data_IF_332306844072
#
_entry.id   IF_332306844072
#
_cell.length_a   1.000
_cell.length_b   1.000
_cell.length_c   1.000
_cell.angle_alpha   90.00
_cell.angle_beta   90.00
_cell.angle_gamma   90.00
#
_symmetry.space_group_name_H-M   'P 1'
#
loop_
_entity.id
_entity.type
_entity.pdbx_description
1 polymer ?
#
# COMPACT_ATOMS: atom_id res chain seq x y z
N UNK A 1 1.94 -17.48 0.60
CA UNK A 1 0.64 -17.98 1.05
C UNK A 1 0.55 -17.77 2.62
N UNK A 2 1.70 -18.58 3.72
CA UNK A 2 2.01 -18.07 5.00
C UNK A 2 2.50 -16.98 4.85
N UNK A 3 3.00 -16.09 4.42
CA UNK A 3 4.08 -15.48 4.64
C UNK A 3 2.74 -14.41 4.16
N UNK A 4 2.30 -14.26 3.63
CA UNK A 4 0.78 -13.30 2.95
C UNK A 4 -0.13 -13.39 3.99
N UNK A 5 -0.22 -13.81 4.35
CA UNK A 5 -1.21 -14.22 5.09
C UNK A 5 -0.90 -13.57 6.44
N UNK A 6 0.10 -13.77 7.28
CA UNK A 6 1.15 -13.11 8.37
C UNK A 6 1.25 -11.87 7.66
N UNK A 7 1.34 -11.33 6.67
CA UNK A 7 1.54 -9.55 6.45
C UNK A 7 0.19 -8.71 6.32
N UNK A 8 -0.75 -9.77 6.01
CA UNK A 8 -1.99 -9.39 5.73
C UNK A 8 -2.85 -8.42 7.26
N UNK A 9 -2.63 -9.96 8.15
CA UNK A 9 -2.43 -9.78 9.71
C UNK A 9 -1.62 -8.40 10.47
N UNK A 10 -1.15 -8.18 10.37
CA UNK A 10 -0.27 -7.00 10.66
C UNK A 10 -1.15 -5.73 10.05
N UNK A 11 -1.40 -5.65 8.60
CA UNK A 11 -2.06 -4.52 8.49
C UNK A 11 -3.78 -4.22 9.45
N UNK A 12 -4.08 -5.33 9.38
CA UNK A 12 -5.52 -5.95 10.33
C UNK A 12 -5.42 -5.27 11.77
N UNK A 13 -4.11 -5.14 12.11
CA UNK A 13 -4.26 -4.16 13.88
C UNK A 13 -4.81 -2.97 13.27
N UNK A 14 -4.94 -2.72 12.06
CA UNK A 14 -5.18 -0.97 11.88
C UNK A 14 -6.86 -1.03 11.42
N UNK A 15 -7.77 -0.49 12.48
CA UNK A 15 -9.18 -0.68 12.06
C UNK A 15 -9.86 -0.26 11.03
N UNK A 16 -8.90 1.08 10.18
CA UNK A 16 -9.24 1.81 9.38
C UNK A 16 -8.92 0.46 7.89
N UNK A 17 -7.91 -0.51 8.02
CA UNK A 17 -7.74 -1.41 7.27
C UNK A 17 -8.07 -2.50 7.16
N UNK A 18 -8.90 -2.83 8.57
CA UNK A 18 -9.25 -3.74 9.19
C UNK A 18 -10.92 -3.37 8.11
N UNK A 19 -11.78 -2.44 8.29
CA UNK A 19 -12.63 -1.71 7.49
C UNK A 19 -12.86 -2.07 6.22
N UNK A 20 -11.98 -1.46 5.57
CA UNK A 20 -11.70 -1.49 3.95
C UNK A 20 -11.15 -2.92 3.41
N UNK A 21 -10.64 -3.94 4.28
CA UNK A 21 -10.74 -5.18 3.82
C UNK A 21 -11.97 -6.10 4.22
N UNK A 22 -12.49 -5.61 5.10
CA UNK A 22 -13.97 -6.52 5.23
C UNK A 22 -15.13 -6.04 4.53
N UNK A 23 -15.37 -4.37 3.62
CA UNK A 23 -16.35 -4.14 2.83
C UNK A 23 -15.72 -4.61 1.53
N UNK A 24 -14.46 -4.69 1.26
CA UNK A 24 -13.93 -5.41 0.05
C UNK A 24 -14.62 -6.94 -0.20
N UNK A 25 -14.17 -7.84 0.60
CA UNK A 25 -14.51 -9.04 0.93
C UNK A 25 -15.87 -8.90 0.61
N UNK A 26 -16.85 -8.31 1.71
CA UNK A 26 -18.33 -8.24 1.69
C UNK A 26 -18.75 -7.93 -0.33
N UNK A 27 -17.79 -6.85 -0.80
CA UNK A 27 -18.64 -6.28 -2.23
C UNK A 27 -17.77 -7.78 -3.25
N UNK A 28 -16.87 -8.00 -2.98
CA UNK A 28 -16.48 -9.32 -3.89
C UNK A 28 -16.41 -10.51 -3.76
N UNK A 29 -16.23 -10.79 -2.26
CA UNK A 29 -16.49 -12.40 -2.14
C UNK A 29 -14.69 -12.98 -1.74
N UNK A 30 -14.68 -14.04 -0.79
CA UNK A 30 -13.37 -14.51 -0.01
C UNK A 30 -12.24 -14.79 -1.39
N UNK A 31 -12.66 -14.76 -2.64
CA UNK A 31 -11.83 -14.98 -3.98
C UNK A 31 -11.26 -14.16 -4.63
N UNK A 32 -11.53 -13.09 -3.54
CA UNK A 32 -10.80 -11.58 -4.24
C UNK A 32 -9.40 -11.35 -4.29
N UNK A 33 -8.70 -11.25 -5.57
CA UNK A 33 -7.07 -11.02 -5.80
C UNK A 33 -6.99 -10.24 -4.79
N UNK A 34 -5.48 -10.86 -4.76
CA UNK A 34 -4.60 -10.12 -3.58
C UNK A 34 -4.09 -8.79 -4.19
N UNK A 35 -3.75 -8.51 -5.30
CA UNK A 35 -3.36 -7.03 -5.81
C UNK A 35 -4.58 -6.19 -5.97
N UNK A 36 -6.13 -6.62 -5.91
CA UNK A 36 -7.40 -5.68 -5.76
C UNK A 36 -6.75 -5.64 -4.24
N UNK A 37 -7.44 -6.74 -3.51
CA UNK A 37 -7.22 -6.05 -2.03
C UNK A 37 -6.12 -5.34 -1.91
N UNK A 38 -5.07 -5.31 -2.17
CA UNK A 38 -3.88 -4.38 -1.56
C UNK A 38 -4.12 -3.07 -2.17
N UNK A 39 -4.66 -2.86 -3.61
CA UNK A 39 -5.38 -1.86 -3.79
C UNK A 39 -6.16 -0.69 -3.39
N UNK A 40 -7.50 -1.43 -2.99
CA UNK A 40 -8.41 -1.41 -1.85
C UNK A 40 -7.24 -0.54 -0.11
N UNK A 41 -6.31 -1.21 0.00
CA UNK A 41 -5.94 -0.77 0.87
C UNK A 41 -4.93 0.47 0.98
N UNK A 42 -4.14 0.48 -0.26
CA UNK A 42 -3.12 1.50 -0.62
C UNK A 42 -4.19 2.75 -0.70
N UNK A 43 -5.21 2.62 -0.88
CA UNK A 43 -6.40 3.72 -1.39
C UNK A 43 -7.06 4.28 0.01
N UNK A 44 -7.36 2.88 0.99
CA UNK A 44 -7.25 3.46 2.19
C UNK A 44 -6.83 3.92 3.42
N UNK A 45 -5.27 3.42 3.09
CA UNK A 45 -4.17 4.72 3.38
C UNK A 45 -3.85 5.81 3.12
N UNK A 46 -4.26 6.35 1.75
CA UNK A 46 -4.18 8.06 1.46
C UNK A 46 -5.38 8.57 2.00
N UNK A 47 -6.64 7.94 1.65
CA UNK A 47 -7.82 8.75 2.50
C UNK A 47 -7.57 9.19 4.25
N UNK A 48 -6.75 7.91 4.97
CA UNK A 48 -6.73 8.07 6.41
C UNK A 48 -5.44 9.35 6.20
N UNK A 49 -4.10 8.92 5.90
CA UNK A 49 -3.00 9.82 6.03
C UNK A 49 -3.02 10.69 6.98
N UNK A 50 -3.51 11.49 6.55
CA UNK A 50 -3.80 12.84 7.81
C UNK A 50 -3.60 12.81 9.24
N UNK A 51 -4.77 11.38 9.19
CA UNK A 51 -5.54 11.52 10.41
C UNK A 51 -4.55 9.85 11.39
N UNK A 52 -3.48 9.49 10.62
CA UNK A 52 -2.87 8.66 11.23
C UNK A 52 -1.89 9.39 12.44
N UNK A 53 -1.47 8.56 13.65
CA UNK A 53 -0.44 9.01 14.46
C UNK A 53 0.70 8.52 14.07
N UNK A 54 2.05 9.59 13.62
CA UNK A 54 3.05 9.53 13.63
C UNK A 54 3.95 7.87 13.51
N UNK A 55 3.49 7.06 14.86
CA UNK A 55 3.40 5.74 14.81
C UNK A 55 3.00 4.95 14.30
N UNK A 56 1.77 4.93 14.18
CA UNK A 56 1.06 4.28 13.18
C UNK A 56 1.43 4.77 11.19
N UNK A 57 1.87 5.63 11.26
CA UNK A 57 2.44 5.62 9.93
C UNK A 57 3.50 4.79 9.86
N UNK A 58 4.75 5.16 10.95
CA UNK A 58 5.45 5.06 10.44
C UNK A 58 5.51 3.19 10.72
N UNK A 59 4.82 2.63 11.45
CA UNK A 59 4.24 0.95 11.44
C UNK A 59 4.22 0.58 9.74
N UNK A 60 3.27 1.29 9.29
CA UNK A 60 2.57 1.02 8.15
C UNK A 60 3.69 1.08 6.82
N UNK A 61 4.42 1.66 7.07
CA UNK A 61 5.47 2.14 5.84
C UNK A 61 6.53 1.22 5.92
N UNK A 62 7.26 0.62 7.10
CA UNK A 62 7.78 -0.60 7.62
C UNK A 62 7.20 -1.74 7.23
N UNK A 63 5.91 -2.01 7.08
CA UNK A 63 5.50 -3.06 6.47
C UNK A 63 5.39 -3.32 5.48
N UNK A 64 5.27 -2.21 4.54
CA UNK A 64 5.06 -2.07 3.07
C UNK A 64 6.43 -1.80 2.47
N UNK A 65 7.52 -1.88 3.26
CA UNK A 65 9.22 -1.95 2.67
C UNK A 65 9.24 -2.97 3.07
N UNK A 66 9.11 -4.05 4.00
CA UNK A 66 9.06 -5.43 4.79
C UNK A 66 8.54 -6.55 3.51
N UNK A 67 7.36 -6.15 2.93
CA UNK A 67 6.52 -6.22 1.81
C UNK A 67 7.03 -6.36 0.52
N UNK A 68 7.77 -5.30 0.04
CA UNK A 68 8.33 -5.30 -1.11
C UNK A 68 9.36 -6.03 -1.23
N UNK A 69 10.93 -5.76 -0.26
CA UNK A 69 11.34 -6.63 -0.15
C UNK A 69 11.38 -8.42 -0.14
N UNK A 70 9.83 -8.82 0.36
CA UNK A 70 9.50 -10.00 0.35
C UNK A 70 10.18 -10.83 -0.74
N UNK A 71 10.37 -12.18 0.10
CA UNK A 71 11.53 -13.57 -0.66
C UNK A 71 10.02 -14.29 -1.77
N UNK A 72 8.91 -13.78 -1.63
CA UNK A 72 7.49 -14.12 -1.64
C UNK A 72 7.18 -13.43 -2.84
N UNK A 73 7.53 -13.62 -4.50
CA UNK A 73 7.20 -12.58 -5.32
C UNK A 73 5.53 -12.66 -5.53
N UNK A 74 4.83 -13.33 -5.46
CA UNK A 74 3.36 -12.94 -5.00
C UNK A 74 2.92 -11.89 -4.02
N UNK A 75 3.49 -11.83 -2.83
CA UNK A 75 3.75 -10.75 -1.87
C UNK A 75 4.62 -9.19 -2.22
N UNK A 76 5.27 -9.48 -3.06
CA UNK A 76 5.78 -8.16 -3.48
C UNK A 76 5.22 -8.03 -4.82
N UNK A 77 4.90 -8.48 -5.49
CA UNK A 77 4.18 -8.34 -6.56
C UNK A 77 2.59 -7.49 -5.80
N UNK A 78 1.67 -7.84 -5.25
CA UNK A 78 0.82 -7.24 -4.74
C UNK A 78 1.36 -6.09 -3.85
N UNK A 79 1.92 -5.70 -3.07
CA UNK A 79 2.60 -4.81 -2.46
C UNK A 79 3.28 -3.37 -3.64
N UNK A 80 4.03 -3.96 -4.85
CA UNK A 80 4.54 -2.75 -5.52
C UNK A 80 3.39 -2.49 -6.42
N UNK A 81 2.72 -3.28 -7.07
CA UNK A 81 1.50 -3.25 -8.01
C UNK A 81 -0.18 -2.69 -7.49
N UNK A 82 -0.44 -3.54 -6.05
CA UNK A 82 -1.36 -3.04 -5.79
C UNK A 82 -1.12 -2.41 -4.83
N UNK A 83 -0.80 -2.30 -3.85
CA UNK A 83 -0.62 -1.31 -2.60
C UNK A 83 0.17 0.12 -3.04
N UNK A 84 1.20 0.51 -3.52
CA UNK A 84 2.06 1.61 -3.82
C UNK A 84 1.54 2.11 -4.77
N UNK A 85 1.20 1.33 -5.77
CA UNK A 85 0.87 2.24 -7.36
C UNK A 85 -1.16 2.81 -6.55
N UNK A 86 -1.37 1.87 -5.90
CA UNK A 86 -2.92 2.89 -5.61
C UNK A 86 -2.50 3.66 -4.77
N UNK A 87 -1.76 3.97 -3.59
CA UNK A 87 -1.49 5.09 -2.71
C UNK A 87 -0.65 6.19 -3.53
N UNK A 88 -0.25 6.05 -4.19
CA UNK A 88 0.77 6.95 -5.07
C UNK A 88 -0.43 7.56 -5.87
N UNK A 89 -1.26 6.93 -6.93
CA UNK A 89 -2.45 7.70 -7.89
C UNK A 89 -3.51 8.04 -6.73
N UNK A 90 -3.71 7.76 -5.71
CA UNK A 90 -4.43 8.21 -4.58
C UNK A 90 -4.19 9.48 -4.44
N UNK A 91 -2.70 9.84 -4.20
CA UNK A 91 -2.35 10.92 -3.48
C UNK A 91 -1.99 12.24 -4.70
N UNK A 92 -1.72 11.66 -5.63
CA UNK A 92 -0.85 12.62 -6.74
C UNK A 92 -1.31 13.59 -7.29
N UNK A 93 -2.68 14.45 -6.59
CA UNK A 93 -3.38 15.31 -6.68
C UNK A 93 -3.24 16.36 -5.30
N UNK A 94 -2.56 15.86 -4.58
CA UNK A 94 -2.49 16.63 -3.27
C UNK A 94 -0.92 16.57 -2.62
N UNK A 95 -0.11 17.75 -3.41
CA UNK A 95 1.66 17.79 -2.74
C UNK A 95 1.68 17.63 -1.69
N UNK A 96 1.00 18.46 -0.57
CA UNK A 96 1.40 17.70 0.80
C UNK A 96 1.56 16.70 1.38
N UNK A 97 0.42 15.75 1.00
CA UNK A 97 0.32 14.40 0.77
C UNK A 97 1.27 13.57 0.41
N UNK A 98 1.56 13.98 -0.67
CA UNK A 98 2.44 13.43 -1.51
C UNK A 98 3.94 13.21 -0.97
N UNK A 99 4.48 14.28 -0.71
CA UNK A 99 5.29 14.87 0.20
C UNK A 99 5.79 14.28 1.44
N UNK A 100 4.59 14.02 2.08
CA UNK A 100 4.95 14.11 3.55
C UNK A 100 4.87 11.56 3.54
N UNK A 101 3.77 11.12 2.68
CA UNK A 101 4.11 10.30 2.21
C UNK A 101 5.27 9.44 1.32
N UNK A 102 6.28 10.40 0.79
CA UNK A 102 7.41 10.20 -0.09
C UNK A 102 8.15 10.45 1.21
N UNK A 103 8.39 11.21 2.31
CA UNK A 103 9.36 11.18 3.40
C UNK A 103 9.26 9.89 4.36
N UNK A 104 8.55 9.12 4.28
CA UNK A 104 7.81 8.06 5.22
C UNK A 104 7.97 6.72 4.45
N UNK A 105 8.66 6.71 3.06
CA UNK A 105 8.22 5.51 2.79
C UNK A 105 9.75 4.78 3.10
N UNK A 106 10.37 3.84 2.62
CA UNK A 106 11.29 2.90 2.73
C UNK A 106 12.02 2.87 1.60
N UNK A 107 13.55 2.39 1.52
CA UNK A 107 14.33 2.77 -0.21
C UNK A 107 13.66 1.86 -0.99
N UNK A 108 13.66 0.81 -0.84
CA UNK A 108 12.62 0.27 -1.91
C UNK A 108 11.45 0.50 -2.58
N UNK A 109 10.89 0.68 -1.55
CA UNK A 109 9.25 1.20 -2.14
C UNK A 109 9.38 3.01 -2.25
N UNK A 110 10.07 3.96 -2.20
CA UNK A 110 10.66 5.15 -2.88
C UNK A 110 10.89 4.46 -4.12
N UNK A 111 12.27 3.57 -4.45
CA UNK A 111 12.83 4.04 -5.85
C UNK A 111 11.71 3.40 -6.34
N UNK A 112 10.82 1.75 -6.37
CA UNK A 112 9.57 1.36 -7.06
C UNK A 112 8.73 2.87 -7.43
N UNK A 113 8.05 3.45 -6.95
CA UNK A 113 7.63 4.80 -7.40
C UNK A 113 8.20 5.86 -8.06
N UNK A 114 9.41 6.03 -8.18
CA UNK A 114 9.90 6.65 -8.79
C UNK A 114 10.04 6.14 -10.53
N UNK A 115 10.80 5.25 -10.23
CA UNK A 115 11.09 4.30 -11.18
C UNK A 115 9.22 4.03 -12.39
N UNK A 116 8.81 3.73 -11.47
CA UNK A 116 6.94 3.74 -12.00
C UNK A 116 6.71 4.94 -12.38
N UNK A 117 6.99 6.14 -11.96
CA UNK A 117 6.41 7.44 -12.48
C UNK A 117 7.01 7.92 -13.36
N UNK A 118 8.98 7.59 -13.48
CA UNK A 118 9.68 7.90 -14.79
C UNK A 118 8.97 6.99 -15.83
N UNK A 119 8.82 5.75 -16.26
CA UNK A 119 8.02 5.26 -17.13
C UNK A 119 6.60 5.46 -17.21
N UNK A 120 5.58 6.18 -16.38
CA UNK A 120 4.20 7.04 -17.22
C UNK A 120 4.80 8.17 -17.93
N UNK A 121 6.24 8.98 -17.83
CA UNK A 121 6.36 10.34 -18.42
C UNK A 121 6.84 10.02 -19.61
N UNK A 122 7.59 8.68 -20.00
CA UNK A 122 7.95 8.61 -21.20
C UNK A 122 6.69 7.91 -22.23
N UNK A 123 6.01 7.56 -21.70
CA UNK A 123 4.83 6.64 -22.81
C UNK A 123 3.43 8.13 -23.29
N UNK A 124 4.26 9.70 -22.35
CA UNK A 124 3.75 10.53 -23.06
C UNK A 124 3.92 11.83 -23.67
#
# INVERSE_FOLDING_TARGET
MEFSMRFVNQFMEFSFLQKARNSAVQDWGEDIPMTVLFSILGKGMAENFAQLSPSSRSRIFHLIEEGINSPDDELCTAVATGLLEALDNSISGNLEIKNNVYLELGPSSKKYLLDFSLWHESEK
#
